data_IF_781743518404
#
_entry.id   IF_781743518404
#
_cell.length_a   1.000
_cell.length_b   1.000
_cell.length_c   1.000
_cell.angle_alpha   90.00
_cell.angle_beta   90.00
_cell.angle_gamma   90.00
#
_symmetry.space_group_name_H-M   'P 1'
#
loop_
_entity.id
_entity.type
_entity.pdbx_description
1 polymer ?
#
# COMPACT_ATOMS: atom_id res chain seq x y z
N UNK A 1 -11.54 14.42 5.37
CA UNK A 1 -11.79 12.67 6.23
C UNK A 1 -11.31 12.83 7.70
N UNK A 2 -11.69 13.46 8.56
CA UNK A 2 -11.37 12.89 9.68
C UNK A 2 -10.65 12.24 10.83
N UNK A 3 -10.17 11.83 11.71
CA UNK A 3 -9.91 10.96 12.83
C UNK A 3 -11.50 10.28 13.25
N UNK A 4 -12.06 11.16 13.54
CA UNK A 4 -13.38 10.52 13.88
C UNK A 4 -14.31 9.32 12.99
N UNK A 5 -14.61 10.30 12.16
CA UNK A 5 -14.81 9.58 10.68
C UNK A 5 -14.47 8.48 10.00
N UNK A 6 -13.06 8.80 10.32
CA UNK A 6 -12.23 7.33 9.71
C UNK A 6 -12.80 5.82 10.82
N UNK A 7 -12.60 5.94 11.93
CA UNK A 7 -12.72 5.49 13.06
C UNK A 7 -14.20 4.98 12.98
N UNK A 8 -15.23 5.66 12.67
CA UNK A 8 -16.40 5.19 12.31
C UNK A 8 -17.04 4.83 11.29
N UNK A 9 -16.18 5.00 10.00
CA UNK A 9 -16.23 3.81 9.25
C UNK A 9 -15.55 2.67 9.09
N UNK A 10 -14.43 2.24 9.62
CA UNK A 10 -13.81 0.99 10.42
C UNK A 10 -15.06 0.14 11.78
N UNK A 11 -15.68 0.67 12.44
CA UNK A 11 -16.81 -0.10 12.92
C UNK A 11 -18.04 -0.21 11.97
N UNK A 12 -18.41 0.83 11.01
CA UNK A 12 -19.09 -0.02 10.11
C UNK A 12 -19.08 -1.39 9.04
N UNK A 13 -17.42 -1.09 8.92
CA UNK A 13 -16.87 -2.06 8.35
C UNK A 13 -17.10 -3.55 8.84
N UNK A 14 -16.45 -3.48 10.00
CA UNK A 14 -16.23 -4.19 11.09
C UNK A 14 -18.00 -4.97 10.68
N UNK A 15 -18.68 -4.78 11.64
CA UNK A 15 -19.95 -4.86 11.50
C UNK A 15 -20.95 -5.00 10.10
N UNK A 16 -20.54 -4.90 9.21
CA UNK A 16 -20.86 -5.63 7.82
C UNK A 16 -19.89 -6.46 7.35
N UNK A 17 -18.90 -7.09 7.84
CA UNK A 17 -18.71 -7.97 7.44
C UNK A 17 -18.78 -9.12 8.89
N UNK A 18 -19.20 -8.91 9.82
CA UNK A 18 -20.49 -9.70 10.44
C UNK A 18 -21.50 -10.26 10.28
N UNK A 19 -22.34 -9.22 9.57
CA UNK A 19 -23.72 -9.51 9.66
C UNK A 19 -23.99 -9.89 8.23
N UNK A 20 -22.48 -9.88 6.86
CA UNK A 20 -22.72 -10.04 5.57
C UNK A 20 -23.28 -11.82 5.22
N UNK A 21 -22.39 -12.45 6.22
CA UNK A 21 -22.25 -14.00 6.25
C UNK A 21 -23.73 -14.58 6.14
N UNK A 22 -24.50 -13.65 7.24
CA UNK A 22 -26.16 -14.20 7.76
C UNK A 22 -27.25 -14.55 6.59
N UNK A 23 -26.46 -13.32 5.12
CA UNK A 23 -27.18 -13.46 4.11
C UNK A 23 -26.64 -13.94 2.55
N UNK A 24 -25.75 -14.52 2.81
CA UNK A 24 -24.89 -15.03 1.75
C UNK A 24 -25.55 -16.09 0.83
N UNK A 25 -26.40 -16.93 2.01
CA UNK A 25 -26.60 -18.47 1.44
C UNK A 25 -28.06 -17.36 0.55
N UNK A 26 -28.68 -16.52 1.12
CA UNK A 26 -30.48 -16.02 0.65
C UNK A 26 -30.08 -15.11 -0.90
N UNK A 27 -28.80 -14.42 -1.50
CA UNK A 27 -28.52 -13.86 -2.47
C UNK A 27 -27.49 -14.25 -3.08
N UNK A 28 -26.81 -15.07 -3.04
CA UNK A 28 -25.93 -15.74 -3.28
C UNK A 28 -25.78 -17.04 -3.01
N UNK A 29 -26.92 -17.87 -3.35
CA UNK A 29 -26.47 -19.32 -3.17
C UNK A 29 -25.51 -20.17 -4.07
N UNK A 30 -25.11 -20.83 -3.33
CA UNK A 30 -23.90 -22.03 -4.00
C UNK A 30 -24.48 -22.75 -5.53
N UNK A 31 -25.87 -22.79 -5.96
CA UNK A 31 -26.44 -22.61 -7.11
C UNK A 31 -26.24 -21.67 -8.38
N UNK A 32 -25.62 -20.49 -7.63
CA UNK A 32 -25.61 -19.38 -8.56
C UNK A 32 -24.41 -19.28 -8.84
N UNK A 33 -23.45 -19.94 -8.39
CA UNK A 33 -21.85 -19.68 -8.59
C UNK A 33 -21.73 -20.38 -9.85
N UNK A 34 -21.02 -19.01 -10.85
CA UNK A 34 -21.34 -19.11 -12.74
C UNK A 34 -20.25 -19.20 -12.48
N UNK A 35 -18.79 -19.34 -11.57
CA UNK A 35 -17.44 -19.59 -12.10
C UNK A 35 -16.41 -18.97 -11.11
N UNK A 36 -15.48 -19.53 -10.52
CA UNK A 36 -14.25 -18.60 -9.87
C UNK A 36 -14.02 -17.68 -10.86
N UNK A 37 -13.82 -16.61 -11.61
CA UNK A 37 -12.69 -15.75 -12.35
C UNK A 37 -11.43 -16.23 -12.30
N UNK A 38 -10.71 -16.80 -12.80
CA UNK A 38 -8.96 -17.29 -12.10
C UNK A 38 -8.11 -16.33 -12.85
N UNK A 39 -9.04 -15.36 -13.85
CA UNK A 39 -8.11 -14.22 -14.41
C UNK A 39 -7.27 -13.22 -13.29
N UNK A 40 -5.62 -13.89 -13.26
CA UNK A 40 -5.14 -13.47 -12.72
C UNK A 40 -4.39 -11.92 -13.14
N UNK A 41 -5.07 -11.25 -12.31
CA UNK A 41 -4.71 -9.62 -12.78
C UNK A 41 -3.39 -9.54 -13.10
N UNK A 42 -3.29 -9.70 -14.53
CA UNK A 42 -2.15 -8.48 -14.64
C UNK A 42 -1.39 -7.46 -14.24
N UNK A 43 -0.18 -7.41 -12.85
CA UNK A 43 -0.19 -6.35 -12.55
C UNK A 43 0.52 -5.01 -13.45
N UNK A 44 -0.07 -3.85 -13.16
CA UNK A 44 0.69 -2.73 -14.24
C UNK A 44 2.21 -2.47 -14.04
N UNK A 45 3.17 -3.21 -13.19
CA UNK A 45 4.05 -3.06 -12.54
C UNK A 45 5.14 -4.12 -14.15
N UNK A 46 4.30 -4.93 -14.62
CA UNK A 46 4.98 -5.77 -15.94
C UNK A 46 5.42 -5.07 -16.96
N UNK A 47 4.73 -3.92 -17.36
CA UNK A 47 4.85 -3.10 -17.88
C UNK A 47 5.87 -2.17 -18.16
N UNK A 48 6.11 -1.84 -16.75
CA UNK A 48 7.39 -1.16 -16.43
C UNK A 48 8.80 -1.48 -16.15
N UNK A 49 9.77 -1.21 -17.06
CA UNK A 49 11.27 -1.15 -16.95
C UNK A 49 11.74 -1.40 -15.61
N UNK A 50 12.87 -1.99 -15.77
CA UNK A 50 13.38 -3.02 -14.51
C UNK A 50 14.66 -1.78 -14.01
N UNK A 51 15.30 -0.97 -15.00
CA UNK A 51 16.18 -0.37 -15.33
C UNK A 51 15.49 1.00 -14.65
N UNK A 52 16.41 1.49 -13.39
CA UNK A 52 16.17 3.24 -12.82
C UNK A 52 16.83 4.22 -14.30
N UNK A 53 16.21 4.72 -14.86
CA UNK A 53 16.78 5.89 -15.82
C UNK A 53 18.18 6.88 -15.03
N UNK A 54 17.16 7.22 -13.84
CA UNK A 54 18.27 8.47 -13.28
C UNK A 54 19.84 7.60 -12.99
N UNK A 55 19.89 6.61 -12.22
CA UNK A 55 20.75 6.33 -11.39
C UNK A 55 21.37 4.49 -12.08
N UNK A 56 20.41 4.11 -12.90
CA UNK A 56 21.19 2.89 -13.97
C UNK A 56 21.21 1.65 -12.87
N UNK A 57 20.03 1.67 -12.16
CA UNK A 57 19.78 0.55 -11.35
C UNK A 57 19.44 -0.23 -11.79
N UNK A 58 18.88 -1.13 -11.61
CA UNK A 58 18.32 -2.61 -11.89
C UNK A 58 17.68 -2.82 -10.74
N UNK A 59 15.95 -2.52 -10.72
CA UNK A 59 15.46 -3.10 -9.40
C UNK A 59 14.03 -4.50 -10.05
N UNK A 60 14.53 -5.25 -10.01
CA UNK A 60 13.38 -6.07 -10.60
C UNK A 60 11.84 -6.29 -9.95
N UNK A 61 11.69 -6.10 -8.74
CA UNK A 61 10.20 -6.10 -8.28
C UNK A 61 10.08 -4.96 -7.99
N UNK A 62 8.66 -4.83 -8.25
CA UNK A 62 7.62 -3.82 -8.27
C UNK A 62 7.77 -2.23 -7.27
N UNK A 63 7.89 -3.76 -5.90
CA UNK A 63 7.60 -3.07 -4.56
C UNK A 63 8.56 -2.41 -3.98
N UNK A 64 9.85 -2.44 -4.79
CA UNK A 64 11.35 -2.55 -4.09
C UNK A 64 11.82 -0.70 -4.94
N UNK A 65 11.13 -1.13 -6.56
CA UNK A 65 11.06 0.02 -7.43
C UNK A 65 10.62 1.53 -6.74
N UNK A 66 9.37 1.46 -6.23
CA UNK A 66 8.83 2.50 -5.21
C UNK A 66 9.57 2.69 -4.10
N UNK A 67 9.75 2.33 -3.87
CA UNK A 67 10.99 2.31 -2.56
C UNK A 67 12.51 3.14 -2.92
N UNK A 68 12.48 2.54 -4.07
CA UNK A 68 14.17 2.89 -4.84
C UNK A 68 13.64 4.49 -5.57
N UNK A 69 12.71 4.90 -5.88
CA UNK A 69 12.12 6.18 -6.58
C UNK A 69 12.05 6.86 -4.88
N UNK A 70 11.30 6.42 -3.87
CA UNK A 70 11.27 7.58 -2.54
C UNK A 70 12.69 8.06 -2.11
N UNK A 71 13.88 6.89 -2.27
CA UNK A 71 15.21 7.64 -2.06
C UNK A 71 15.61 8.43 -2.88
N UNK A 72 15.15 8.93 -4.38
CA UNK A 72 15.75 9.68 -5.20
C UNK A 72 15.38 11.07 -4.71
N UNK A 73 13.63 11.02 -4.29
CA UNK A 73 12.98 12.47 -4.07
C UNK A 73 13.04 12.01 -2.83
N UNK A 74 13.66 11.82 -2.07
CA UNK A 74 14.53 12.29 -0.02
C UNK A 74 12.83 11.86 0.83
N UNK A 75 12.21 11.24 0.21
CA UNK A 75 10.85 10.95 0.76
C UNK A 75 10.61 10.15 1.92
N UNK A 76 10.30 10.47 3.20
CA UNK A 76 10.45 9.40 4.44
C UNK A 76 8.99 9.69 4.63
N UNK A 77 8.47 9.14 5.81
CA UNK A 77 7.02 9.16 6.91
C UNK A 77 7.96 9.22 8.51
N UNK A 78 7.63 10.50 9.06
CA UNK A 78 7.98 10.73 10.35
C UNK A 78 6.99 10.36 11.04
N UNK A 79 8.29 9.54 12.01
CA UNK A 79 6.99 8.77 13.58
C UNK A 79 6.18 10.02 13.63
N UNK A 80 4.95 8.56 14.00
CA UNK A 80 3.78 9.15 14.70
C UNK A 80 4.10 9.54 15.92
N UNK A 81 4.67 8.65 16.72
CA UNK A 81 4.91 8.50 18.05
C UNK A 81 5.11 9.84 18.94
N UNK A 82 4.85 10.32 20.01
CA UNK A 82 5.35 11.72 20.13
C UNK A 82 6.34 11.95 20.94
N UNK A 83 7.68 12.65 20.67
CA UNK A 83 9.02 12.95 21.24
C UNK A 83 10.10 12.06 20.29
N UNK A 84 9.52 11.35 18.97
CA UNK A 84 10.56 11.01 17.98
C UNK A 84 10.42 11.38 16.78
N UNK A 85 11.20 11.90 16.55
CA UNK A 85 12.22 12.80 15.33
C UNK A 85 12.61 11.69 13.86
N UNK A 86 12.26 10.44 14.21
CA UNK A 86 12.84 9.90 13.09
C UNK A 86 12.06 9.53 12.16
N UNK A 87 12.77 9.52 10.79
CA UNK A 87 12.42 9.39 9.41
C UNK A 87 12.59 7.75 8.99
N UNK A 88 11.31 7.45 8.64
CA UNK A 88 11.64 5.77 8.13
C UNK A 88 10.82 5.55 6.70
N UNK A 89 11.05 5.14 5.70
CA UNK A 89 10.12 4.67 4.69
C UNK A 89 8.96 3.86 5.22
N UNK A 90 7.86 3.28 4.32
CA UNK A 90 7.06 2.26 4.50
C UNK A 90 7.22 1.35 5.01
N UNK A 91 8.50 0.52 4.53
CA UNK A 91 9.03 -0.84 4.56
C UNK A 91 9.95 -1.29 6.07
N UNK A 92 10.70 0.03 6.13
CA UNK A 92 11.61 0.43 7.54
C UNK A 92 10.52 0.84 8.57
N UNK A 93 9.29 1.74 8.45
CA UNK A 93 8.80 2.02 9.55
C UNK A 93 7.91 0.84 10.41
N UNK A 94 7.77 -0.39 10.01
CA UNK A 94 7.39 -1.52 11.03
C UNK A 94 8.23 -1.73 11.78
N UNK A 95 9.76 -1.63 11.38
CA UNK A 95 10.88 -2.28 11.78
C UNK A 95 11.65 -1.13 12.78
N UNK A 96 11.56 -0.09 12.85
CA UNK A 96 11.94 0.97 13.84
C UNK A 96 10.25 0.86 14.88
N UNK A 97 9.14 0.81 14.70
CA UNK A 97 8.07 1.13 15.83
C UNK A 97 8.21 -0.27 16.72
N UNK A 98 9.01 -1.74 16.20
CA UNK A 98 9.13 -2.46 16.84
C UNK A 98 10.85 -2.56 17.62
N UNK A 99 11.69 -2.03 17.11
CA UNK A 99 12.71 -1.58 17.73
C UNK A 99 13.17 -0.74 18.65
N UNK A 100 12.27 0.29 18.32
CA UNK A 100 12.81 1.62 18.89
C UNK A 100 11.46 1.93 19.65
N UNK A 101 10.32 1.45 19.62
CA UNK A 101 9.15 1.32 20.63
C UNK A 101 8.24 0.09 21.18
N UNK A 102 9.10 -0.72 20.65
CA UNK A 102 9.10 -2.00 20.81
C UNK A 102 6.88 -2.69 21.10
N UNK A 103 6.73 -1.58 19.82
CA UNK A 103 5.06 -1.67 19.85
C UNK A 103 5.25 -1.88 18.15
N UNK A 104 3.66 -2.84 17.87
CA UNK A 104 3.36 -2.74 16.37
C UNK A 104 2.63 -1.81 16.09
N UNK A 105 2.22 -1.89 15.13
CA UNK A 105 1.03 -1.00 13.99
C UNK A 105 -0.35 -0.97 14.81
N UNK A 106 -0.52 -1.88 15.12
CA UNK A 106 -2.19 -2.86 15.87
C UNK A 106 -2.09 -1.51 17.31
N UNK A 107 -1.15 -1.80 17.88
CA UNK A 107 -0.75 -1.30 19.15
C UNK A 107 -0.26 0.44 19.25
N UNK A 108 -0.83 1.09 18.10
CA UNK A 108 -0.95 2.64 17.90
C UNK A 108 -2.24 3.08 18.39
N UNK A 109 -2.54 4.35 19.10
CA UNK A 109 -3.13 4.59 19.60
C UNK A 109 -4.11 5.20 17.88
N UNK A 110 -5.56 5.41 18.37
CA UNK A 110 -6.55 5.73 17.16
C UNK A 110 -6.05 7.05 16.10
N UNK A 111 -5.46 7.64 16.98
CA UNK A 111 -5.12 9.19 16.68
C UNK A 111 -3.49 9.04 15.40
N UNK A 112 -2.62 8.64 16.22
CA UNK A 112 -1.49 7.94 15.99
C UNK A 112 -1.41 7.10 14.36
N UNK A 113 -2.64 5.84 14.84
CA UNK A 113 -2.80 5.10 13.43
C UNK A 113 -3.06 5.99 12.16
N UNK A 114 -4.13 6.65 12.40
CA UNK A 114 -4.76 7.61 11.69
C UNK A 114 -3.81 8.57 10.78
N UNK A 115 -3.21 9.13 11.58
CA UNK A 115 -1.74 9.98 11.01
C UNK A 115 -0.82 9.38 10.16
N UNK A 116 -0.74 7.96 10.79
CA UNK A 116 0.60 7.10 9.75
C UNK A 116 -0.37 6.26 8.67
N UNK A 117 -1.42 6.54 8.51
CA UNK A 117 -2.21 6.06 7.20
C UNK A 117 -2.24 7.03 6.90
N UNK A 118 -2.35 8.32 6.77
CA UNK A 118 -2.60 9.53 5.70
C UNK A 118 -1.72 9.72 5.28
N UNK A 119 -0.54 9.93 6.09
CA UNK A 119 1.16 10.15 5.83
C UNK A 119 1.20 9.06 4.83
N UNK A 120 1.29 7.88 4.89
CA UNK A 120 1.39 6.47 4.01
C UNK A 120 0.44 6.33 2.41
N UNK A 121 -0.25 6.89 3.00
CA UNK A 121 -1.45 7.60 1.34
C UNK A 121 -0.88 8.88 0.87
N UNK A 122 -0.55 9.53 1.25
CA UNK A 122 0.45 10.74 0.39
C UNK A 122 1.54 9.88 0.09
N UNK A 123 2.65 9.81 0.92
CA UNK A 123 3.91 9.22 0.55
C UNK A 123 3.66 8.03 -0.91
N UNK A 124 2.96 7.25 -0.79
CA UNK A 124 2.21 6.37 -2.26
C UNK A 124 1.81 7.22 -3.27
N UNK A 125 1.01 7.68 -3.12
CA UNK A 125 0.80 8.90 -4.18
C UNK A 125 1.93 9.83 -4.93
N UNK A 126 2.85 10.29 -4.01
CA UNK A 126 3.91 11.00 -4.43
C UNK A 126 4.82 10.18 -4.87
N UNK A 127 4.93 8.94 -4.59
CA UNK A 127 5.95 7.86 -5.12
C UNK A 127 5.46 7.39 -6.61
N UNK A 128 4.01 7.12 -6.34
CA UNK A 128 3.46 6.88 -7.89
C UNK A 128 3.16 7.66 -9.31
N UNK A 129 3.00 9.27 -8.65
CA UNK A 129 3.61 10.16 -9.85
C UNK A 129 4.83 10.27 -10.15
N UNK A 130 5.86 9.73 -9.46
CA UNK A 130 7.32 10.24 -10.19
C UNK A 130 7.65 8.75 -10.43
N UNK A 131 6.93 7.73 -10.98
CA UNK A 131 7.21 6.30 -10.62
C UNK A 131 8.26 6.39 -12.11
N UNK A 132 6.81 6.98 -13.12
CA UNK A 132 7.55 6.72 -14.60
C UNK A 132 8.20 7.74 -15.09
N UNK A 133 9.16 8.67 -14.27
CA UNK A 133 10.25 9.14 -14.93
C UNK A 133 11.80 8.21 -14.52
N UNK A 134 11.43 7.47 -13.36
CA UNK A 134 12.07 7.03 -12.89
C UNK A 134 12.47 5.24 -13.75
N UNK A 135 11.19 4.90 -14.21
CA UNK A 135 10.82 3.38 -14.52
C UNK A 135 9.75 3.48 -15.85
N UNK A 136 10.53 3.95 -16.63
CA UNK A 136 9.26 4.65 -18.11
C UNK A 136 8.80 2.64 -18.07
N UNK A 137 7.31 3.27 -18.93
CA UNK A 137 6.76 1.91 -19.55
C UNK A 137 7.61 1.73 -20.94
N UNK A 138 7.47 0.50 -21.16
CA UNK A 138 7.82 -0.52 -22.16
C UNK A 138 6.71 -0.16 -23.09
N UNK A 139 7.84 0.03 -24.43
CA UNK A 139 7.28 1.18 -25.46
C UNK A 139 6.35 -0.39 -26.56
N UNK A 140 6.97 -1.73 -26.11
CA UNK A 140 6.44 -2.74 -26.80
C UNK A 140 6.07 -3.55 -26.10
N UNK A 141 4.91 -4.01 -25.78
CA UNK A 141 3.80 -5.06 -25.52
C UNK A 141 4.24 -5.90 -26.24
N UNK A 142 5.65 -7.06 -25.70
CA UNK A 142 5.47 -8.43 -26.45
C UNK A 142 3.81 -9.04 -26.08
N UNK A 143 3.61 -8.96 -26.91
CA UNK A 143 2.44 -10.18 -27.58
C UNK A 143 2.98 -11.15 -27.76
N UNK A 144 2.96 -11.98 -26.08
CA UNK A 144 3.01 -13.78 -25.51
C UNK A 144 1.88 -14.14 -26.82
N UNK A 145 2.25 -15.18 -27.49
CA UNK A 145 1.88 -16.40 -28.39
C UNK A 145 1.71 -17.08 -27.49
#
# INVERSE_FOLDING_TARGET
>A
MNSHQYHRLQEIREWYNEESPKYLDRYFPPESFVQVCDQKRKSKSIYEESKCVDCGKIVPVATTRRLHVARHIGLSIECVISGCSSKATTNTYSKHLRIVHSKKLKDLTKEELYEYKTARVKFTKTVNKALPEYFPYKTKIEEEE
#
